data_IF_904110135947
#
_entry.id   IF_904110135947
#
_cell.length_a   1.000
_cell.length_b   1.000
_cell.length_c   1.000
_cell.angle_alpha   90.00
_cell.angle_beta   90.00
_cell.angle_gamma   90.00
#
_symmetry.space_group_name_H-M   'P 1'
#
loop_
_entity.id
_entity.type
_entity.pdbx_description
1 polymer ?
#
# COMPACT_ATOMS: atom_id res chain seq x y z
N UNK A 1 19.43 1.49 13.40
CA UNK A 1 18.73 3.32 13.19
C UNK A 1 18.92 3.21 11.79
N UNK A 2 17.64 3.61 10.93
CA UNK A 2 17.44 3.77 9.23
C UNK A 2 16.81 5.45 9.86
N UNK A 3 17.91 6.44 8.88
CA UNK A 3 16.81 7.77 8.75
C UNK A 3 16.38 7.14 7.31
N UNK A 4 14.85 7.67 8.05
CA UNK A 4 14.03 7.87 6.86
C UNK A 4 13.92 9.49 6.68
N UNK A 5 14.45 9.85 5.28
CA UNK A 5 13.88 10.69 4.76
C UNK A 5 12.93 10.61 4.13
N UNK A 6 11.38 11.17 3.89
CA UNK A 6 10.61 11.17 3.59
C UNK A 6 10.59 11.16 2.11
N UNK A 7 10.96 10.43 1.52
CA UNK A 7 10.63 10.69 -0.21
C UNK A 7 9.93 9.96 -0.80
N UNK A 8 8.97 9.79 -0.40
CA UNK A 8 7.33 9.81 -1.13
C UNK A 8 5.87 9.56 0.18
N UNK A 9 4.98 9.97 -0.06
CA UNK A 9 3.51 10.08 0.38
C UNK A 9 2.44 9.75 -0.50
N UNK A 10 1.74 9.00 -0.16
CA UNK A 10 0.72 8.69 -0.92
C UNK A 10 -0.97 9.70 -0.54
N UNK A 11 -1.10 10.02 -1.31
CA UNK A 11 -2.37 11.21 -0.75
C UNK A 11 -3.23 11.30 -2.12
N UNK A 12 -4.19 11.02 -1.41
CA UNK A 12 -5.65 11.73 -2.30
C UNK A 12 -7.13 12.43 -2.11
N UNK A 13 -7.75 12.74 -2.57
CA UNK A 13 -9.01 13.01 -2.66
C UNK A 13 -10.10 11.85 -3.36
N UNK A 14 -10.74 11.73 -2.38
CA UNK A 14 -11.37 10.86 -2.59
C UNK A 14 -12.82 10.99 -3.38
N UNK A 15 -13.77 9.79 -4.13
CA UNK A 15 -14.68 10.60 -4.33
C UNK A 15 -16.14 11.23 -3.53
N UNK A 16 -16.39 12.01 -3.27
CA UNK A 16 -18.03 12.25 -2.96
C UNK A 16 -19.08 12.18 -3.01
N UNK A 17 -19.87 11.65 -2.03
CA UNK A 17 -21.54 11.94 -2.55
C UNK A 17 -21.98 12.88 -3.39
N UNK A 18 -22.21 12.86 -4.49
CA UNK A 18 -22.56 13.80 -5.25
C UNK A 18 -24.15 13.73 -5.62
N UNK A 19 -24.44 15.08 -5.61
CA UNK A 19 -25.89 15.64 -5.40
C UNK A 19 -27.31 14.77 -7.00
N UNK A 20 -28.15 14.96 -6.67
CA UNK A 20 -29.06 15.34 -8.15
C UNK A 20 -28.59 16.15 -9.03
N UNK A 21 -29.38 16.21 -10.24
CA UNK A 21 -28.50 16.71 -11.26
C UNK A 21 -29.25 17.99 -11.49
N UNK A 22 -29.40 18.86 -10.21
CA UNK A 22 -29.57 20.51 -10.64
C UNK A 22 -29.02 21.10 -9.62
N UNK A 23 -27.96 20.89 -8.78
CA UNK A 23 -26.77 21.66 -7.63
C UNK A 23 -26.81 23.21 -8.36
N UNK A 24 -26.49 24.44 -7.60
CA UNK A 24 -26.72 25.58 -7.89
C UNK A 24 -25.42 25.72 -7.35
N UNK A 25 -24.34 24.66 -7.22
CA UNK A 25 -23.00 24.81 -6.63
C UNK A 25 -22.08 23.46 -7.67
N UNK A 26 -20.89 23.63 -8.20
CA UNK A 26 -20.42 23.01 -8.81
C UNK A 26 -19.15 22.92 -7.95
N UNK A 27 -18.11 21.74 -8.08
CA UNK A 27 -16.95 21.29 -7.27
C UNK A 27 -16.40 20.80 -8.07
N UNK A 28 -14.91 21.30 -8.14
CA UNK A 28 -13.50 20.78 -8.83
C UNK A 28 -12.75 20.13 -7.76
N UNK A 29 -11.57 19.40 -7.80
CA UNK A 29 -10.51 19.17 -7.02
C UNK A 29 -9.59 18.83 -7.86
N UNK A 30 -8.27 19.31 -7.91
CA UNK A 30 -7.25 18.94 -8.04
C UNK A 30 -6.48 17.79 -7.61
N UNK A 31 -5.70 17.09 -8.17
CA UNK A 31 -4.40 16.54 -7.59
C UNK A 31 -3.60 16.64 -6.68
N UNK A 32 -3.57 16.24 -5.20
CA UNK A 32 -2.90 16.39 -4.43
C UNK A 32 -1.37 17.06 -4.23
N UNK A 33 -1.03 18.08 -4.01
CA UNK A 33 0.54 18.32 -4.00
C UNK A 33 1.53 18.48 -2.89
N UNK A 34 2.52 17.76 -2.81
CA UNK A 34 3.28 17.82 -1.79
C UNK A 34 4.43 18.95 -1.93
N UNK A 35 4.09 20.00 -1.47
CA UNK A 35 4.50 20.80 -1.11
C UNK A 35 5.88 21.19 -0.90
N UNK A 36 6.22 20.27 0.40
CA UNK A 36 7.23 20.21 1.30
C UNK A 36 7.78 19.08 1.90
N UNK A 37 8.94 18.36 1.84
CA UNK A 37 9.41 17.41 2.54
C UNK A 37 10.45 18.29 3.15
N UNK A 38 10.65 18.61 4.58
CA UNK A 38 11.88 19.19 4.99
C UNK A 38 11.59 19.54 6.37
N UNK A 39 12.46 18.77 7.34
CA UNK A 39 12.50 18.32 8.85
C UNK A 39 11.52 17.10 8.99
N UNK A 40 10.73 17.44 10.31
CA UNK A 40 10.23 16.17 10.92
C UNK A 40 8.62 16.21 10.08
N UNK A 41 8.38 16.98 9.32
CA UNK A 41 7.40 16.85 9.06
C UNK A 41 6.65 17.09 7.22
N UNK A 42 5.90 16.75 6.76
CA UNK A 42 5.51 16.53 5.24
C UNK A 42 3.88 17.85 5.81
N UNK A 43 4.14 17.77 4.26
CA UNK A 43 3.09 19.28 4.19
C UNK A 43 2.36 18.82 2.50
N UNK A 44 0.98 18.46 2.43
CA UNK A 44 0.32 17.82 1.24
C UNK A 44 -1.11 19.15 1.05
N UNK A 45 -1.50 19.49 0.33
CA UNK A 45 -2.47 20.38 0.32
C UNK A 45 -3.13 20.00 -0.83
N UNK A 46 -4.67 19.94 -0.91
CA UNK A 46 -5.38 19.33 -1.05
C UNK A 46 -6.23 20.63 -2.01
N UNK A 47 -6.50 20.99 -3.10
CA UNK A 47 -6.91 22.20 -3.76
C UNK A 47 -7.99 22.33 -4.29
N UNK A 48 -9.06 22.82 -3.80
CA UNK A 48 -9.98 22.34 -4.66
C UNK A 48 -11.01 24.26 -5.14
N UNK A 49 -11.77 23.72 -5.98
CA UNK A 49 -12.30 25.41 -6.23
C UNK A 49 -13.97 25.23 -6.58
N UNK A 50 -14.60 26.38 -5.22
CA UNK A 50 -15.73 26.08 -4.99
C UNK A 50 -16.58 26.79 -6.21
N UNK A 51 -17.44 26.72 -7.22
CA UNK A 51 -17.86 27.28 -7.81
C UNK A 51 -19.09 27.92 -7.87
N UNK A 52 -20.17 28.87 -7.29
CA UNK A 52 -21.56 29.14 -7.27
C UNK A 52 -22.45 29.29 -8.68
N UNK A 53 -22.97 27.79 -9.04
CA UNK A 53 -23.78 28.08 -10.86
C UNK A 53 -24.99 27.90 -10.53
N UNK A 54 -25.38 28.49 -9.21
CA UNK A 54 -27.18 29.20 -8.74
C UNK A 54 -27.00 30.66 -9.54
N UNK A 55 -28.39 31.00 -9.44
CA UNK A 55 -28.65 32.87 -9.91
C UNK A 55 -28.71 33.96 -8.84
N UNK A 56 -28.27 33.39 -7.39
CA UNK A 56 -28.16 34.03 -6.71
C UNK A 56 -27.04 34.39 -5.81
N UNK A 57 -25.99 35.34 -5.07
CA UNK A 57 -25.33 35.21 -4.22
C UNK A 57 -25.23 34.49 -2.82
N UNK A 58 -24.62 33.83 -2.34
CA UNK A 58 -24.47 32.65 -1.95
C UNK A 58 -23.05 32.44 -0.87
N UNK A 59 -23.20 32.05 0.55
CA UNK A 59 -22.01 31.58 0.97
C UNK A 59 -22.16 30.49 1.24
N UNK A 60 -21.02 29.63 1.93
CA UNK A 60 -20.94 28.23 2.35
C UNK A 60 -20.40 27.72 3.32
N UNK A 61 -20.87 27.14 3.95
CA UNK A 61 -20.67 26.36 5.06
C UNK A 61 -19.80 25.57 5.25
N UNK A 62 -18.74 25.61 5.58
CA UNK A 62 -17.46 24.27 5.32
C UNK A 62 -17.20 23.62 6.71
N UNK A 63 -17.72 22.25 6.99
CA UNK A 63 -17.28 21.62 8.06
C UNK A 63 -16.15 20.65 8.09
N UNK A 64 -15.36 20.32 8.81
CA UNK A 64 -14.00 19.30 8.51
C UNK A 64 -14.15 19.10 9.73
N UNK A 65 -14.14 17.16 9.49
CA UNK A 65 -14.04 16.33 10.54
C UNK A 65 -12.48 15.73 10.12
N UNK A 66 -11.78 15.16 11.12
CA UNK A 66 -10.60 14.32 10.81
C UNK A 66 -10.37 12.77 11.62
N UNK A 67 -9.62 11.97 11.12
CA UNK A 67 -9.46 11.33 11.88
C UNK A 67 -8.02 10.71 11.77
N UNK A 68 -7.00 11.60 12.75
CA UNK A 68 -5.80 11.08 12.32
C UNK A 68 -5.05 10.24 13.76
N UNK A 69 -3.75 9.61 13.07
CA UNK A 69 -2.62 9.00 13.93
C UNK A 69 -2.37 9.61 15.59
N UNK A 70 -2.92 9.16 16.48
CA UNK A 70 -2.62 9.61 18.09
C UNK A 70 -1.62 9.72 18.09
N UNK A 71 -0.85 11.10 18.02
CA UNK A 71 0.44 11.73 18.29
C UNK A 71 0.76 13.17 18.26
N UNK A 72 -0.45 14.17 17.94
CA UNK A 72 -0.28 15.60 18.14
C UNK A 72 0.36 16.08 16.78
N UNK A 73 1.20 15.63 16.19
CA UNK A 73 2.02 15.84 15.07
C UNK A 73 1.49 15.74 13.52
N UNK A 74 0.39 14.93 13.52
CA UNK A 74 -0.72 15.15 12.89
C UNK A 74 -2.02 16.43 13.00
N UNK A 75 -2.38 17.19 11.57
CA UNK A 75 -2.96 17.62 11.47
C UNK A 75 -3.87 18.45 10.34
N UNK A 76 -4.71 18.64 10.14
CA UNK A 76 -5.48 18.92 9.06
C UNK A 76 -5.80 20.38 8.89
N UNK A 77 -5.87 21.66 8.27
CA UNK A 77 -6.41 23.03 7.77
C UNK A 77 -7.02 23.46 6.89
N UNK A 78 -8.36 23.75 7.45
CA UNK A 78 -8.99 24.50 6.08
C UNK A 78 -8.70 25.85 5.82
N UNK A 79 -8.15 25.73 4.42
CA UNK A 79 -7.80 27.10 4.02
C UNK A 79 -8.75 27.89 2.84
N UNK A 80 -9.40 29.01 2.80
CA UNK A 80 -10.10 29.73 1.64
C UNK A 80 -10.05 31.32 1.46
N UNK A 81 -9.70 31.48 -0.18
CA UNK A 81 -9.26 33.01 -0.46
C UNK A 81 -7.81 32.93 -0.03
N UNK A 82 -6.95 31.97 -0.04
CA UNK A 82 -5.69 32.47 0.81
C UNK A 82 -5.36 32.47 2.19
N UNK A 83 -6.19 32.31 2.68
CA UNK A 83 -6.41 31.97 4.69
C UNK A 83 -6.74 30.55 4.64
N UNK A 84 -5.61 30.25 5.93
CA UNK A 84 -5.62 29.50 6.39
C UNK A 84 -6.25 29.30 8.11
N UNK A 85 -7.19 28.80 8.40
CA UNK A 85 -7.31 28.27 9.92
C UNK A 85 -7.08 27.72 10.79
N UNK A 86 -6.19 28.17 12.11
CA UNK A 86 -5.88 27.04 12.66
C UNK A 86 -6.17 25.44 12.77
N UNK A 87 -5.96 24.20 12.79
CA UNK A 87 -6.32 22.85 12.71
C UNK A 87 -7.05 22.17 13.96
N UNK A 88 -7.46 23.42 14.41
CA UNK A 88 -8.68 23.15 15.78
C UNK A 88 -9.90 23.70 15.10
N UNK A 89 -9.89 24.84 14.11
CA UNK A 89 -11.38 25.35 13.32
C UNK A 89 -11.78 23.78 12.67
N UNK A 90 -13.05 23.48 13.22
CA UNK A 90 -13.86 22.42 12.29
C UNK A 90 -14.54 23.43 11.26
N UNK A 91 -15.45 24.22 11.66
CA UNK A 91 -16.26 25.11 10.93
C UNK A 91 -16.25 26.34 10.75
N UNK A 92 -16.13 26.81 9.50
CA UNK A 92 -16.09 27.99 8.72
C UNK A 92 -16.67 28.23 8.18
N UNK A 93 -17.64 29.60 7.72
CA UNK A 93 -18.15 30.06 6.71
C UNK A 93 -17.28 31.09 5.66
N UNK A 94 -17.36 30.77 4.21
CA UNK A 94 -17.03 31.30 3.20
C UNK A 94 -17.58 33.20 3.29
N UNK A 95 -16.56 34.13 2.78
CA UNK A 95 -17.25 35.11 1.78
C UNK A 95 -18.01 35.00 0.73
N UNK A 96 -18.99 36.00 1.10
CA UNK A 96 -20.06 35.52 -0.04
C UNK A 96 -19.65 35.39 -1.60
N UNK A 97 -19.79 34.61 -2.26
CA UNK A 97 -19.37 34.13 -3.74
C UNK A 97 -20.73 34.71 -4.66
N UNK A 98 -20.53 35.15 -5.86
CA UNK A 98 -21.58 35.73 -7.23
C UNK A 98 -21.92 34.59 -7.77
N UNK A 99 -23.35 34.33 -8.62
CA UNK A 99 -23.32 33.56 -9.29
C UNK A 99 -22.61 33.36 -10.31
N UNK A 100 -21.63 32.67 -10.67
CA UNK A 100 -20.41 32.73 -11.87
C UNK A 100 -19.63 32.68 -11.63
N UNK A 101 -19.75 33.01 -9.99
CA UNK A 101 -17.86 33.28 -9.42
C UNK A 101 -17.23 32.19 -8.87
N UNK A 102 -16.29 32.14 -8.30
CA UNK A 102 -15.27 30.98 -7.96
C UNK A 102 -14.66 31.50 -6.64
N UNK A 103 -14.34 30.25 -5.76
CA UNK A 103 -13.28 30.32 -4.84
C UNK A 103 -12.61 28.95 -4.53
N UNK A 104 -11.32 29.76 -3.93
CA UNK A 104 -10.12 28.80 -4.23
C UNK A 104 -10.83 28.23 -2.19
N UNK A 105 -10.52 26.83 -2.35
CA UNK A 105 -10.80 25.92 -0.73
C UNK A 105 -9.26 25.01 -1.07
N UNK A 106 -9.28 25.00 0.53
CA UNK A 106 -7.96 23.85 0.21
C UNK A 106 -8.31 23.04 1.63
N UNK A 107 -7.64 21.74 2.09
CA UNK A 107 -7.89 20.74 3.04
C UNK A 107 -6.27 20.60 2.64
N UNK A 108 -5.46 21.28 3.55
CA UNK A 108 -3.70 21.21 4.22
C UNK A 108 -3.74 20.57 5.48
N UNK A 109 -2.87 19.19 5.03
CA UNK A 109 -2.18 17.78 5.66
C UNK A 109 -0.62 18.86 6.42
N UNK A 110 -0.68 18.52 7.50
CA UNK A 110 0.57 18.15 8.25
C UNK A 110 0.89 16.97 8.63
N UNK A 111 1.53 16.18 8.20
CA UNK A 111 1.96 14.83 8.35
C UNK A 111 3.39 14.64 9.20
N UNK A 112 3.27 14.28 10.91
CA UNK A 112 4.19 14.35 11.05
C UNK A 112 4.81 12.77 11.75
N UNK A 113 5.75 12.70 11.83
CA UNK A 113 6.62 11.48 12.23
C UNK A 113 5.84 10.28 12.52
N UNK A 114 4.81 10.30 12.72
CA UNK A 114 4.00 9.03 12.97
C UNK A 114 3.48 8.31 11.75
N UNK A 115 3.68 7.20 11.47
CA UNK A 115 3.29 5.95 10.85
C UNK A 115 1.98 5.68 10.69
N UNK A 116 1.58 5.67 9.97
CA UNK A 116 -0.10 5.50 9.91
C UNK A 116 -0.59 6.30 8.69
N UNK A 117 -1.99 6.40 9.07
CA UNK A 117 -3.22 6.59 7.57
C UNK A 117 -3.41 7.83 8.39
N UNK A 118 -3.99 8.92 7.79
CA UNK A 118 -4.59 10.06 8.30
C UNK A 118 -5.93 10.68 7.60
N UNK A 119 -6.96 10.55 8.17
CA UNK A 119 -8.13 10.90 7.21
C UNK A 119 -8.58 12.72 7.43
N UNK A 120 -8.91 12.89 6.28
CA UNK A 120 -10.03 14.50 6.75
C UNK A 120 -11.60 14.35 5.89
N UNK A 121 -12.03 14.73 6.47
CA UNK A 121 -13.23 15.23 5.56
C UNK A 121 -13.84 16.06 5.13
N UNK A 122 -14.48 16.57 3.91
CA UNK A 122 -14.62 18.09 4.14
C UNK A 122 -15.92 18.31 3.21
N UNK A 123 -17.17 19.00 4.29
CA UNK A 123 -18.62 18.94 3.87
C UNK A 123 -18.80 20.14 3.88
N UNK A 124 -19.03 20.63 2.69
CA UNK A 124 -19.49 22.26 2.29
C UNK A 124 -20.52 22.28 2.15
N UNK A 125 -21.89 23.00 2.46
CA UNK A 125 -23.18 23.35 1.97
C UNK A 125 -23.57 24.83 1.90
N UNK A 126 -24.34 24.84 1.25
CA UNK A 126 -25.04 25.92 0.76
C UNK A 126 -25.88 26.57 2.27
N UNK A 127 -25.64 27.99 2.74
CA UNK A 127 -26.31 28.39 3.68
C UNK A 127 -27.86 28.80 3.27
N UNK A 128 -28.06 29.28 1.75
CA UNK A 128 -29.00 29.71 1.60
C UNK A 128 -30.01 28.29 1.02
N UNK A 129 -29.71 27.06 0.61
CA UNK A 129 -29.88 26.21 0.21
C UNK A 129 -29.35 24.90 1.17
N UNK A 130 -29.35 24.05 2.31
CA UNK A 130 -28.62 23.44 2.88
C UNK A 130 -28.45 21.89 2.58
N UNK A 131 -29.48 21.60 1.46
CA UNK A 131 -30.00 20.74 0.56
C UNK A 131 -28.79 20.35 -0.20
N UNK A 132 -28.12 21.63 -0.78
CA UNK A 132 -27.33 21.76 -1.76
C UNK A 132 -25.81 21.44 -0.88
N UNK A 133 -25.16 20.47 -0.09
CA UNK A 133 -24.02 19.89 -0.19
C UNK A 133 -23.03 19.71 -0.71
N UNK A 134 -21.50 19.25 -1.23
CA UNK A 134 -21.00 17.92 -1.39
C UNK A 134 -20.13 17.69 -0.04
N UNK A 135 -20.13 16.46 -0.13
CA UNK A 135 -18.79 15.72 1.49
C UNK A 135 -17.66 15.03 0.21
N UNK A 136 -16.55 15.20 1.23
CA UNK A 136 -15.41 14.69 0.32
C UNK A 136 -14.19 14.06 1.30
N UNK A 137 -13.85 13.51 1.01
CA UNK A 137 -12.75 12.56 1.71
C UNK A 137 -11.44 13.16 1.40
N UNK A 138 -10.78 12.75 1.89
CA UNK A 138 -9.03 13.10 1.71
C UNK A 138 -8.42 12.22 2.60
N UNK A 139 -7.02 10.89 2.24
CA UNK A 139 -6.46 10.32 3.22
C UNK A 139 -5.37 10.79 2.47
N UNK A 140 -4.22 10.47 3.34
CA UNK A 140 -2.63 10.36 3.62
C UNK A 140 -1.81 9.59 4.11
N UNK A 141 -1.14 8.75 3.33
CA UNK A 141 -0.59 7.28 4.01
C UNK A 141 1.11 7.55 4.08
N UNK A 142 1.54 7.81 5.11
CA UNK A 142 3.01 7.55 5.52
C UNK A 142 3.41 6.58 4.94
N UNK A 143 4.26 6.88 4.20
CA UNK A 143 5.41 5.68 3.14
C UNK A 143 5.63 4.53 4.46
N UNK A 144 6.45 5.07 5.11
CA UNK A 144 7.28 3.83 5.97
C UNK A 144 6.49 2.87 6.62
N UNK A 145 4.74 2.48 6.65
CA UNK A 145 4.00 1.35 6.38
C UNK A 145 4.13 0.30 5.76
N UNK A 146 4.47 -0.98 6.50
CA UNK A 146 4.70 -2.19 6.02
C UNK A 146 4.01 -2.94 5.50
N UNK A 147 2.82 -2.85 5.80
CA UNK A 147 1.44 -3.55 5.04
C UNK A 147 -0.05 -2.33 4.74
N UNK A 148 -0.50 -2.73 3.73
CA UNK A 148 -1.88 -2.26 3.60
C UNK A 148 -2.93 -2.79 3.62
N UNK A 149 -3.97 -2.35 4.54
CA UNK A 149 -5.02 -2.61 4.64
C UNK A 149 -6.15 -2.22 3.89
N UNK A 150 -6.88 -2.54 3.10
CA UNK A 150 -7.63 -2.25 1.62
C UNK A 150 -9.39 -2.54 3.00
N UNK A 151 -9.94 -1.84 3.48
CA UNK A 151 -11.16 -1.83 3.94
C UNK A 151 -12.11 -1.88 2.88
N UNK A 152 -13.19 -3.05 2.18
CA UNK A 152 -13.82 -2.99 0.98
C UNK A 152 -14.76 -3.34 1.08
N UNK A 153 -15.63 -2.36 2.11
CA UNK A 153 -16.95 -2.60 2.76
C UNK A 153 -17.58 -1.95 2.10
N UNK A 154 -18.82 -1.96 1.49
CA UNK A 154 -19.96 -1.22 0.89
C UNK A 154 -20.21 -0.33 2.06
N UNK A 155 -19.90 0.01 2.70
CA UNK A 155 -21.28 0.99 4.05
C UNK A 155 -19.36 1.99 4.10
N UNK A 156 -19.46 3.42 3.53
CA UNK A 156 -18.48 3.90 4.13
C UNK A 156 -18.55 4.84 5.47
N UNK A 157 -19.62 3.95 6.62
CA UNK A 157 -19.61 4.80 7.89
C UNK A 157 -18.83 3.44 8.55
N UNK A 158 -19.20 2.73 7.96
CA UNK A 158 -17.99 1.13 8.45
C UNK A 158 -16.55 1.04 7.70
N UNK A 159 -16.44 2.23 6.95
CA UNK A 159 -15.21 2.45 6.50
C UNK A 159 -13.83 1.93 7.55
N UNK A 160 -13.99 1.68 8.40
CA UNK A 160 -13.14 1.46 9.21
C UNK A 160 -13.01 0.11 10.36
N UNK A 161 -14.10 -0.79 10.18
CA UNK A 161 -14.60 -1.70 10.93
C UNK A 161 -13.86 -2.98 11.06
N UNK A 162 -13.23 -3.44 9.74
CA UNK A 162 -12.21 -4.77 9.63
C UNK A 162 -11.13 -3.74 9.62
N UNK A 163 -10.23 -3.10 9.53
CA UNK A 163 -9.31 -2.15 10.01
C UNK A 163 -9.45 -2.19 11.74
N UNK A 164 -9.74 -1.66 12.17
CA UNK A 164 -10.11 -1.34 13.66
C UNK A 164 -9.98 -2.87 14.39
N UNK A 165 -10.95 -3.87 13.52
CA UNK A 165 -10.96 -5.20 14.72
C UNK A 165 -9.46 -5.73 14.15
N UNK A 166 -8.73 -5.73 13.04
CA UNK A 166 -7.40 -6.46 12.99
C UNK A 166 -6.37 -5.40 12.83
N UNK A 167 -6.26 -4.33 13.20
CA UNK A 167 -5.39 -3.46 13.47
C UNK A 167 -4.57 -3.42 14.64
N UNK A 168 -5.42 -3.88 15.78
CA UNK A 168 -4.30 -4.11 17.31
C UNK A 168 -4.48 -5.46 17.48
N UNK A 169 -4.37 -6.45 16.61
CA UNK A 169 -3.73 -7.51 16.63
C UNK A 169 -2.46 -7.75 16.07
N UNK A 170 -1.98 -6.39 15.03
CA UNK A 170 -0.59 -5.88 14.62
C UNK A 170 0.10 -5.44 15.11
N UNK A 171 0.06 -5.24 16.39
CA UNK A 171 0.62 -4.07 17.32
C UNK A 171 2.00 -3.87 16.83
N UNK A 172 3.13 -4.81 15.89
CA UNK A 172 4.40 -4.88 15.91
C UNK A 172 4.56 -4.22 14.62
N UNK A 173 3.49 -4.28 13.50
CA UNK A 173 3.79 -3.82 11.83
C UNK A 173 2.76 -2.16 12.18
N UNK A 174 3.88 -1.36 11.36
CA UNK A 174 3.39 -0.17 10.63
C UNK A 174 2.41 -0.24 9.55
N UNK A 175 0.84 -0.08 9.86
CA UNK A 175 -0.30 -0.17 9.10
C UNK A 175 -0.50 1.51 7.64
N UNK A 176 -0.81 1.06 6.92
CA UNK A 176 -1.77 1.80 5.99
C UNK A 176 -2.73 1.32 6.01
N UNK A 177 -3.78 2.40 5.90
CA UNK A 177 -5.66 1.67 6.10
C UNK A 177 -6.04 2.23 4.76
N UNK A 178 -6.60 2.09 3.63
CA UNK A 178 -7.26 2.27 2.47
C UNK A 178 -8.77 1.76 2.52
N UNK A 179 -9.56 2.95 2.25
CA UNK A 179 -11.27 2.62 2.44
C UNK A 179 -11.84 2.36 0.69
N UNK A 180 -12.04 1.45 0.33
CA UNK A 180 -12.02 1.27 -1.05
C UNK A 180 -13.28 1.63 -1.57
N UNK A 181 -15.00 1.90 -0.64
CA UNK A 181 -15.68 2.38 -1.05
C UNK A 181 -15.70 3.97 -1.88
N UNK A 182 -14.32 4.46 -0.74
CA UNK A 182 -14.39 6.10 -1.28
C UNK A 182 -13.65 6.05 -2.72
N UNK A 183 -12.40 4.93 -3.19
CA UNK A 183 -11.64 5.36 -4.21
C UNK A 183 -10.99 3.45 -4.40
N UNK A 184 -10.84 2.93 -5.69
CA UNK A 184 -9.78 2.29 -6.09
C UNK A 184 -8.49 2.60 -5.91
N UNK A 185 -7.44 2.11 -5.34
CA UNK A 185 -6.04 2.51 -5.25
C UNK A 185 -5.51 2.68 -6.98
N UNK A 186 -4.44 2.72 -7.31
CA UNK A 186 -3.82 2.30 -8.50
C UNK A 186 -3.09 1.68 -8.27
N UNK A 187 -2.41 0.91 -9.31
CA UNK A 187 -1.39 -0.30 -9.36
C UNK A 187 -0.31 0.33 -8.69
N UNK A 188 0.16 1.67 -9.25
CA UNK A 188 1.81 2.64 -8.34
C UNK A 188 1.45 2.37 -6.85
N UNK A 189 0.33 3.02 -6.43
CA UNK A 189 0.11 3.24 -5.00
C UNK A 189 -0.22 1.35 -4.10
N UNK A 190 -0.82 0.78 -4.52
CA UNK A 190 -0.74 -0.76 -4.60
C UNK A 190 1.11 -1.45 -4.44
N UNK A 191 1.43 -1.25 -5.34
CA UNK A 191 2.85 -1.59 -5.27
C UNK A 191 4.19 -1.31 -4.49
N UNK A 192 3.71 0.28 -3.85
CA UNK A 192 4.46 0.48 -2.69
C UNK A 192 4.61 -0.42 -1.74
N UNK A 193 3.25 -1.18 -1.16
CA UNK A 193 3.33 -1.88 -0.81
C UNK A 193 4.21 -3.72 -0.74
N UNK A 194 4.59 -4.33 0.21
CA UNK A 194 5.00 -6.00 -0.60
C UNK A 194 3.94 -7.06 -0.17
N UNK A 195 3.02 -6.65 1.06
CA UNK A 195 2.13 -7.40 1.58
C UNK A 195 0.42 -6.12 1.46
N UNK A 196 -0.81 -6.89 0.93
CA UNK A 196 -1.77 -6.20 0.99
C UNK A 196 -2.96 -7.10 1.64
N UNK A 197 -3.40 -6.73 2.49
CA UNK A 197 -4.81 -7.50 3.27
C UNK A 197 -6.16 -6.61 2.78
N UNK A 198 -6.50 -7.18 1.92
CA UNK A 198 -7.91 -7.10 1.33
C UNK A 198 -9.25 -7.57 1.76
N UNK A 199 -9.97 -6.64 3.15
CA UNK A 199 -10.96 -7.06 3.45
C UNK A 199 -11.99 -6.76 2.59
N UNK A 200 -13.14 -7.95 2.45
CA UNK A 200 -14.16 -7.56 1.82
C UNK A 200 -15.69 -7.36 2.85
N UNK A 201 -15.56 -7.92 4.13
CA UNK A 201 -16.38 -8.31 4.97
C UNK A 201 -17.64 -8.93 4.31
N UNK A 202 -18.69 -8.29 5.28
CA UNK A 202 -20.15 -8.77 4.39
C UNK A 202 -20.21 -8.01 3.41
N UNK A 203 -19.89 -7.68 2.33
CA UNK A 203 -19.77 -6.36 1.03
C UNK A 203 -20.99 -7.97 0.56
N UNK A 204 -22.21 -7.07 -0.52
CA UNK A 204 -22.69 -7.99 -1.33
C UNK A 204 -22.05 -7.79 -2.56
N UNK A 205 -21.23 -6.70 -2.79
CA UNK A 205 -20.29 -6.44 -4.56
C UNK A 205 -18.85 -6.89 -4.37
N UNK A 206 -18.70 -8.37 -3.53
CA UNK A 206 -16.93 -8.32 -3.41
C UNK A 206 -16.35 -8.72 -4.47
N UNK A 207 -14.97 -7.77 -4.49
CA UNK A 207 -14.20 -7.42 -5.68
C UNK A 207 -14.79 -7.55 -7.06
N UNK A 208 -15.10 -6.40 -7.07
CA UNK A 208 -15.55 -5.91 -8.49
C UNK A 208 -14.90 -5.81 -9.72
N UNK A 209 -14.89 -5.59 -10.96
CA UNK A 209 -14.26 -5.90 -11.94
C UNK A 209 -12.93 -4.92 -12.10
N UNK A 210 -12.89 -4.01 -11.34
CA UNK A 210 -12.22 -3.34 -11.09
C UNK A 210 -11.06 -3.46 -10.40
N UNK A 211 -11.65 -4.21 -9.20
CA UNK A 211 -10.72 -4.64 -8.01
C UNK A 211 -9.07 -5.91 -7.85
N UNK A 212 -10.20 -6.71 -9.41
CA UNK A 212 -10.01 -8.35 -9.84
C UNK A 212 -8.79 -8.02 -10.38
N UNK A 213 -8.98 -6.69 -11.83
CA UNK A 213 -7.69 -6.17 -12.60
C UNK A 213 -6.92 -5.65 -11.87
N UNK A 214 -6.77 -4.76 -10.68
CA UNK A 214 -5.88 -4.07 -10.24
C UNK A 214 -5.37 -5.59 -9.28
N UNK A 215 -5.76 -6.30 -8.67
CA UNK A 215 -4.87 -7.48 -7.76
C UNK A 215 -4.28 -8.32 -8.71
N UNK A 216 -5.02 -8.06 -10.15
CA UNK A 216 -4.54 -8.88 -10.94
C UNK A 216 -3.19 -8.59 -11.51
N UNK A 217 -2.69 -6.92 -11.43
CA UNK A 217 -1.56 -6.65 -11.89
C UNK A 217 -0.56 -6.50 -10.72
N UNK A 218 -1.36 -6.33 -9.39
CA UNK A 218 -0.15 -6.25 -8.01
C UNK A 218 0.65 -7.44 -7.93
N UNK A 219 -0.16 -8.81 -7.91
CA UNK A 219 0.64 -9.85 -7.90
C UNK A 219 1.68 -10.42 -8.95
N UNK A 220 1.36 -9.79 -10.22
CA UNK A 220 2.69 -9.87 -11.06
C UNK A 220 3.94 -8.97 -10.76
N UNK A 221 3.91 -8.19 -9.76
CA UNK A 221 4.86 -7.47 -9.26
C UNK A 221 5.62 -7.45 -8.12
N UNK A 222 5.49 -8.99 -7.89
CA UNK A 222 5.19 -9.65 -6.33
C UNK A 222 5.39 -9.27 -4.90
N UNK A 223 3.43 -8.53 -4.99
CA UNK A 223 3.00 -8.50 -4.35
C UNK A 223 2.88 -9.79 -3.53
N UNK A 224 2.37 -9.89 -2.41
CA UNK A 224 1.62 -10.83 -1.75
C UNK A 224 0.51 -10.36 -1.41
N UNK A 225 -0.90 -11.14 -0.63
CA UNK A 225 -2.18 -10.57 -0.68
C UNK A 225 -2.73 -11.90 0.22
N UNK A 226 -3.57 -11.30 1.09
CA UNK A 226 -4.68 -11.85 1.99
C UNK A 226 -5.97 -11.42 1.66
N UNK A 227 -6.73 -11.92 1.07
CA UNK A 227 -8.47 -11.58 1.20
C UNK A 227 -8.94 -12.65 1.80
N UNK A 228 -9.70 -11.88 2.76
CA UNK A 228 -11.20 -12.05 3.32
C UNK A 228 -12.08 -11.53 3.65
N UNK A 229 -13.03 -12.04 3.94
CA UNK A 229 -14.51 -11.76 4.14
C UNK A 229 -15.22 -12.84 3.79
N UNK A 230 -17.06 -12.52 3.52
CA UNK A 230 -17.71 -13.25 3.47
C UNK A 230 -18.24 -13.43 2.02
N UNK A 231 -18.74 -14.59 2.13
CA UNK A 231 -19.28 -14.49 0.57
C UNK A 231 -18.63 -14.61 -0.60
N UNK A 232 -17.46 -14.07 -0.88
CA UNK A 232 -16.48 -13.58 -1.63
C UNK A 232 -16.57 -14.83 -2.72
N UNK A 233 -16.66 -15.82 -2.79
CA UNK A 233 -17.20 -17.03 -3.68
C UNK A 233 -18.34 -17.51 -3.90
N UNK A 234 -19.12 -17.22 -2.79
CA UNK A 234 -20.74 -17.19 -3.43
C UNK A 234 -20.93 -16.01 -4.50
N UNK A 235 -20.57 -15.19 -4.25
CA UNK A 235 -20.77 -13.92 -4.95
C UNK A 235 -20.43 -13.95 -6.96
N UNK A 236 -18.78 -14.36 -6.53
CA UNK A 236 -18.49 -14.67 -7.71
C UNK A 236 -18.60 -15.86 -8.51
N UNK A 237 -19.10 -17.12 -7.82
CA UNK A 237 -19.33 -18.24 -8.15
C UNK A 237 -20.75 -18.82 -8.28
N UNK A 238 -21.89 -18.80 -7.28
CA UNK A 238 -22.90 -19.23 -7.17
C UNK A 238 -24.02 -18.71 -8.27
N UNK A 239 -24.59 -19.46 -9.21
CA UNK A 239 -25.27 -19.23 -10.10
C UNK A 239 -26.72 -18.32 -9.68
N UNK A 240 -26.99 -18.36 -8.34
CA UNK A 240 -27.96 -17.54 -7.51
C UNK A 240 -27.53 -16.38 -7.08
N UNK A 241 -26.22 -15.95 -7.29
CA UNK A 241 -25.72 -14.45 -6.99
C UNK A 241 -25.96 -13.92 -8.17
N UNK A 242 -26.12 -12.52 -8.16
CA UNK A 242 -26.17 -11.35 -9.20
C UNK A 242 -25.18 -10.85 -9.74
N UNK A 243 -24.31 -10.96 -8.98
CA UNK A 243 -22.25 -10.87 -9.39
C UNK A 243 -21.96 -12.27 -10.40
N UNK A 244 -22.79 -13.53 -10.08
CA UNK A 244 -22.43 -14.34 -10.88
C UNK A 244 -21.83 -14.52 -12.38
N UNK A 245 -21.04 -14.77 -12.93
CA UNK A 245 -20.69 -15.11 -14.69
C UNK A 245 -19.40 -16.06 -14.70
N UNK A 246 -19.72 -16.89 -15.68
CA UNK A 246 -18.47 -17.91 -15.88
C UNK A 246 -17.43 -17.39 -16.06
N UNK A 247 -17.27 -16.37 -16.25
CA UNK A 247 -15.69 -15.52 -16.25
C UNK A 247 -15.54 -15.57 -15.21
N UNK A 248 -16.27 -14.82 -14.03
CA UNK A 248 -15.40 -15.03 -12.48
C UNK A 248 -15.25 -16.26 -11.97
N UNK A 249 -15.66 -17.48 -12.37
CA UNK A 249 -15.78 -18.75 -11.82
C UNK A 249 -14.87 -18.93 -12.33
N UNK A 250 -14.31 -19.14 -13.48
CA UNK A 250 -12.39 -19.14 -13.92
C UNK A 250 -11.59 -18.61 -13.45
N UNK A 251 -11.85 -16.85 -13.21
CA UNK A 251 -11.11 -16.33 -12.50
C UNK A 251 -10.86 -16.76 -11.08
N UNK A 252 -11.81 -16.63 -10.25
CA UNK A 252 -11.61 -17.25 -9.03
C UNK A 252 -10.78 -19.02 -8.79
N UNK A 253 -10.85 -20.01 -9.89
CA UNK A 253 -10.31 -21.16 -10.27
C UNK A 253 -8.84 -20.80 -10.27
N UNK A 254 -8.65 -19.47 -11.16
CA UNK A 254 -6.89 -19.43 -11.12
C UNK A 254 -6.38 -18.58 -10.85
N UNK A 255 -7.29 -17.64 -10.18
CA UNK A 255 -6.76 -16.77 -8.67
C UNK A 255 -6.19 -17.23 -7.46
N UNK A 256 -7.19 -17.82 -6.89
CA UNK A 256 -7.06 -18.15 -5.78
C UNK A 256 -6.76 -19.80 -5.39
N UNK A 257 -6.59 -20.37 -6.59
CA UNK A 257 -6.84 -21.99 -6.67
C UNK A 257 -7.29 -22.78 -5.87
N UNK A 258 -8.82 -22.09 -5.71
CA UNK A 258 -9.67 -23.04 -5.26
C UNK A 258 -10.97 -23.20 -6.30
N UNK A 259 -12.50 -24.01 -5.59
CA UNK A 259 -13.62 -24.40 -6.35
C UNK A 259 -14.35 -23.54 -5.29
N UNK A 260 -15.33 -23.01 -5.63
CA UNK A 260 -16.32 -22.86 -4.84
C UNK A 260 -16.91 -24.08 -4.39
N UNK A 261 -17.73 -24.65 -3.74
CA UNK A 261 -18.49 -25.60 -2.91
C UNK A 261 -20.09 -25.43 -2.35
N UNK A 262 -19.91 -24.53 -0.74
CA UNK A 262 -21.38 -24.69 -0.64
C UNK A 262 -21.29 -23.30 0.17
N UNK A 263 -22.06 -22.43 0.08
CA UNK A 263 -22.29 -21.24 0.90
C UNK A 263 -22.86 -21.84 2.49
N UNK A 264 -22.25 -21.95 3.48
CA UNK A 264 -22.03 -22.25 4.94
C UNK A 264 -21.67 -23.64 4.86
N UNK A 265 -19.79 -23.51 5.28
CA UNK A 265 -19.73 -24.01 6.14
C UNK A 265 -19.78 -24.42 7.88
N UNK A 266 -20.49 -23.56 8.61
CA UNK A 266 -20.79 -23.59 9.56
C UNK A 266 -19.40 -22.53 10.62
N UNK A 267 -19.87 -22.49 11.90
CA UNK A 267 -19.01 -21.10 12.32
C UNK A 267 -17.34 -21.66 12.80
N UNK A 268 -17.02 -23.13 12.78
CA UNK A 268 -16.01 -23.70 13.72
C UNK A 268 -15.07 -23.92 12.60
N UNK A 269 -14.05 -23.29 12.91
CA UNK A 269 -13.03 -23.46 11.97
C UNK A 269 -11.85 -23.88 12.46
N UNK A 270 -11.15 -24.99 12.26
CA UNK A 270 -9.77 -25.28 12.59
C UNK A 270 -8.40 -25.58 11.74
N UNK A 271 -7.52 -25.30 12.05
CA UNK A 271 -6.81 -25.37 10.59
C UNK A 271 -6.24 -27.18 10.38
N UNK A 272 -5.99 -26.51 8.79
CA UNK A 272 -5.40 -28.00 8.13
C UNK A 272 -4.35 -28.31 8.61
N UNK A 273 -4.36 -29.89 8.49
CA UNK A 273 -2.97 -30.55 8.61
C UNK A 273 -1.42 -30.37 7.98
N UNK A 274 -0.66 -29.69 8.55
CA UNK A 274 0.65 -29.34 7.86
C UNK A 274 0.33 -27.81 6.94
N UNK A 275 -0.54 -27.35 7.46
CA UNK A 275 -0.51 -25.85 7.54
C UNK A 275 0.04 -24.63 7.94
N UNK A 276 0.38 -23.87 7.10
CA UNK A 276 1.29 -22.94 7.66
C UNK A 276 0.77 -21.91 8.19
N UNK A 277 -0.67 -21.08 7.91
CA UNK A 277 -1.38 -20.38 8.61
C UNK A 277 -2.08 -20.89 9.59
N UNK A 278 -2.74 -22.10 9.34
CA UNK A 278 -3.77 -22.18 10.71
C UNK A 278 -2.85 -23.22 11.78
N UNK A 279 -1.39 -23.29 11.54
CA UNK A 279 -1.42 -24.66 12.66
C UNK A 279 -1.60 -24.64 13.86
N UNK A 280 -2.34 -25.16 14.65
CA UNK A 280 -2.58 -25.11 16.46
C UNK A 280 -3.57 -24.51 16.37
N UNK A 281 -4.40 -24.26 15.47
CA UNK A 281 -5.31 -22.99 15.18
C UNK A 281 -6.64 -23.94 15.49
N UNK A 282 -7.54 -23.03 16.04
CA UNK A 282 -9.06 -23.72 16.28
C UNK A 282 -9.71 -22.76 16.87
N UNK A 283 -11.19 -22.33 16.12
CA UNK A 283 -12.02 -21.59 16.88
C UNK A 283 -13.40 -21.17 16.81
N UNK A 284 -14.23 -20.54 17.00
CA UNK A 284 -15.77 -20.62 16.25
C UNK A 284 -15.67 -18.86 15.81
N UNK A 285 -16.41 -19.04 14.86
CA UNK A 285 -16.65 -17.71 14.10
C UNK A 285 -17.86 -16.53 14.96
N UNK A 286 -17.70 -15.59 15.15
CA UNK A 286 -18.50 -14.68 15.84
C UNK A 286 -19.71 -14.63 15.25
N UNK A 287 -19.56 -13.97 14.13
CA UNK A 287 -20.86 -14.19 13.27
C UNK A 287 -20.99 -15.55 12.97
N UNK A 288 -22.75 -16.10 13.25
CA UNK A 288 -23.04 -17.35 12.72
C UNK A 288 -24.16 -17.08 11.41
N UNK A 289 -24.46 -15.93 11.23
CA UNK A 289 -24.99 -15.54 10.21
C UNK A 289 -24.29 -14.73 8.97
N UNK A 290 -23.19 -14.69 9.21
CA UNK A 290 -21.83 -14.73 8.22
C UNK A 290 -21.61 -15.72 6.84
N UNK A 291 -22.46 -16.12 6.73
CA UNK A 291 -22.71 -17.98 6.19
C UNK A 291 -21.34 -18.16 5.21
N UNK A 292 -20.09 -18.42 5.40
CA UNK A 292 -18.72 -18.27 5.46
C UNK A 292 -19.00 -19.59 4.42
N UNK A 293 -18.08 -19.22 3.20
CA UNK A 293 -18.00 -20.36 1.98
C UNK A 293 -16.78 -21.51 2.18
N UNK A 294 -17.73 -22.18 1.37
CA UNK A 294 -16.94 -23.74 1.59
C UNK A 294 -16.32 -23.91 0.32
N UNK A 295 -14.77 -24.25 0.53
CA UNK A 295 -14.01 -24.46 -1.08
C UNK A 295 -13.30 -25.41 -1.02
N UNK A 296 -13.46 -25.71 -2.15
CA UNK A 296 -12.01 -27.29 -2.29
C UNK A 296 -10.61 -26.71 -2.96
N UNK A 297 -9.42 -27.21 -3.25
CA UNK A 297 -8.43 -26.61 -4.01
C UNK A 297 -8.82 -27.19 -5.35
N UNK A 298 -8.20 -26.32 -6.37
CA UNK A 298 -8.78 -26.41 -8.24
C UNK A 298 -7.30 -26.79 -8.51
N UNK A 299 -5.99 -26.37 -7.67
CA UNK A 299 -4.81 -26.61 -8.47
C UNK A 299 -3.75 -26.75 -7.23
N UNK A 300 -2.30 -26.21 -7.52
CA UNK A 300 -1.82 -26.18 -6.60
C UNK A 300 -1.72 -25.04 -5.50
N UNK A 301 -2.69 -25.58 -4.47
CA UNK A 301 -2.46 -24.52 -3.56
C UNK A 301 -2.29 -25.28 -2.02
N UNK A 302 -1.87 -24.95 -0.71
CA UNK A 302 -2.49 -25.89 -0.24
C UNK A 302 -3.53 -25.03 1.13
N UNK A 303 -4.28 -26.33 1.29
CA UNK A 303 -5.74 -26.12 2.13
C UNK A 303 -4.84 -25.55 3.80
N UNK A 304 -5.17 -24.61 4.04
CA UNK A 304 -4.62 -23.43 5.37
C UNK A 304 -5.76 -23.92 6.54
N UNK A 305 -6.94 -24.15 6.20
CA UNK A 305 -8.38 -24.26 7.24
C UNK A 305 -9.47 -24.89 6.50
N UNK A 306 -10.19 -25.54 7.52
CA UNK A 306 -11.25 -26.27 7.28
C UNK A 306 -12.45 -26.25 8.23
N UNK A 307 -13.70 -26.34 7.99
CA UNK A 307 -14.82 -26.21 9.18
C UNK A 307 -15.03 -27.75 9.07
N UNK A 308 -15.80 -27.00 11.22
CA UNK A 308 -15.99 -28.02 11.58
C UNK A 308 -17.33 -29.48 10.82
N UNK A 309 -17.99 -29.01 10.02
CA UNK A 309 -18.99 -29.62 8.90
C UNK A 309 -18.25 -30.35 7.95
N UNK A 310 -17.13 -30.07 7.59
CA UNK A 310 -16.40 -30.61 6.19
C UNK A 310 -15.86 -29.92 5.51
N UNK A 311 -15.10 -29.97 4.35
CA UNK A 311 -14.80 -28.47 3.31
C UNK A 311 -13.52 -28.05 3.84
N UNK A 312 -13.41 -26.93 3.11
CA UNK A 312 -12.04 -26.13 3.07
C UNK A 312 -12.82 -24.50 3.74
N UNK A 313 -12.29 -23.73 4.28
CA UNK A 313 -12.47 -22.78 4.60
C UNK A 313 -11.14 -21.77 4.81
N UNK A 314 -10.41 -22.27 3.84
CA UNK A 314 -8.83 -21.32 3.42
C UNK A 314 -7.98 -21.93 2.66
N UNK A 315 -7.16 -21.18 2.18
CA UNK A 315 -5.93 -21.86 1.37
C UNK A 315 -5.37 -20.95 1.21
N UNK A 316 -3.57 -21.17 1.01
CA UNK A 316 -2.43 -20.13 0.40
C UNK A 316 -2.06 -21.15 -1.11
N UNK A 317 -1.82 -20.13 -1.85
CA UNK A 317 -1.34 -20.42 -3.27
C UNK A 317 -0.08 -19.64 -3.25
N UNK A 318 1.05 -20.52 -3.29
CA UNK A 318 2.27 -20.29 -3.45
C UNK A 318 3.44 -20.53 -4.48
N UNK A 319 2.75 -21.10 -5.64
CA UNK A 319 2.98 -21.36 -6.72
C UNK A 319 2.97 -20.48 -7.77
N UNK A 320 3.77 -19.48 -7.77
CA UNK A 320 3.94 -18.62 -9.21
C UNK A 320 3.01 -17.17 -8.24
N UNK A 321 2.26 -16.91 -7.18
CA UNK A 321 1.78 -16.01 -6.66
C UNK A 321 1.89 -16.41 -4.79
N UNK A 322 1.47 -15.47 -4.48
CA UNK A 322 0.98 -15.56 -2.53
C UNK A 322 0.09 -14.82 -2.26
N UNK A 323 -0.79 -15.79 -1.80
CA UNK A 323 -2.13 -15.07 -1.76
C UNK A 323 -3.01 -16.50 -0.71
N UNK A 324 -2.96 -15.84 0.08
CA UNK A 324 -3.87 -16.52 1.56
C UNK A 324 -5.55 -16.12 1.28
N UNK A 325 -6.27 -16.87 0.68
CA UNK A 325 -7.95 -16.86 0.38
C UNK A 325 -8.35 -17.23 2.10
N UNK A 326 -8.94 -16.98 2.80
CA UNK A 326 -10.00 -16.90 3.80
C UNK A 326 -11.59 -17.06 3.52
N UNK A 327 -12.78 -18.01 3.26
CA UNK A 327 -13.57 -17.98 2.78
C UNK A 327 -14.64 -17.52 4.23
N UNK A 328 -13.89 -16.71 5.18
CA UNK A 328 -14.50 -16.40 5.96
C UNK A 328 -14.14 -14.74 6.25
N UNK A 329 -15.29 -13.73 6.80
CA UNK A 329 -14.49 -12.50 7.48
C UNK A 329 -13.48 -12.70 8.66
N UNK A 330 -12.30 -12.40 8.58
CA UNK A 330 -11.25 -11.88 9.77
C UNK A 330 -11.84 -11.13 10.95
N UNK A 331 -12.77 -10.61 10.84
CA UNK A 331 -12.77 -9.45 11.67
C UNK A 331 -14.28 -10.37 13.00
N UNK A 332 -14.76 -12.04 12.30
CA UNK A 332 -15.34 -12.17 13.32
C UNK A 332 -14.15 -13.67 13.76
N UNK A 333 -12.67 -13.70 13.33
CA UNK A 333 -12.30 -14.11 14.38
C UNK A 333 -11.57 -14.06 16.10
N UNK A 334 -12.13 -14.77 16.76
CA UNK A 334 -11.73 -14.27 18.43
C UNK A 334 -10.21 -13.59 18.05
N UNK A 335 -9.97 -12.23 19.32
CA UNK A 335 -8.65 -11.81 19.08
C UNK A 335 -7.80 -12.49 19.04
N UNK A 336 -7.27 -13.90 20.26
CA UNK A 336 -6.62 -14.63 20.45
C UNK A 336 -6.03 -15.23 19.33
N UNK A 337 -7.01 -15.96 18.43
CA UNK A 337 -7.14 -16.56 17.32
C UNK A 337 -6.19 -15.86 16.11
N UNK A 338 -7.49 -14.59 16.21
CA UNK A 338 -6.75 -13.70 15.20
C UNK A 338 -5.67 -13.46 14.81
N UNK A 339 -4.71 -12.56 16.11
CA UNK A 339 -3.57 -12.59 16.50
C UNK A 339 -2.62 -13.76 15.47
N UNK A 340 -2.80 -14.99 16.42
CA UNK A 340 -1.99 -16.05 16.03
C UNK A 340 -1.90 -16.08 14.24
N UNK A 341 -3.24 -16.20 13.99
CA UNK A 341 -3.25 -15.95 12.30
C UNK A 341 -2.60 -15.27 11.56
N UNK A 342 -3.07 -14.28 11.77
CA UNK A 342 -2.25 -13.01 10.88
C UNK A 342 -0.92 -12.72 11.14
N UNK A 343 -0.26 -13.54 12.44
CA UNK A 343 1.49 -13.55 12.64
C UNK A 343 1.80 -14.46 12.03
N UNK A 344 0.83 -15.35 11.81
CA UNK A 344 1.45 -17.06 10.64
C UNK A 344 1.06 -16.59 9.20
N UNK A 345 0.11 -15.42 9.09
CA UNK A 345 -0.02 -15.01 7.34
C UNK A 345 1.17 -14.03 7.01
N UNK A 346 1.47 -13.45 8.04
CA UNK A 346 2.84 -12.16 7.47
C UNK A 346 3.75 -13.26 7.28
N UNK A 347 3.79 -14.30 7.81
CA UNK A 347 5.20 -15.31 7.83
C UNK A 347 5.23 -15.95 6.23
N UNK A 348 4.00 -16.57 6.03
CA UNK A 348 4.17 -17.32 4.82
C UNK A 348 3.62 -16.18 3.46
N UNK A 349 3.26 -15.16 3.63
CA UNK A 349 2.91 -13.88 2.57
C UNK A 349 4.37 -13.59 2.18
N UNK A 350 4.98 -13.30 3.25
CA UNK A 350 6.35 -12.96 3.12
C UNK A 350 7.77 -14.23 2.43
N UNK A 351 7.34 -15.28 3.06
CA UNK A 351 7.86 -16.40 2.29
C UNK A 351 8.11 -16.25 0.89
N UNK A 352 9.35 -16.00 -0.34
CA UNK A 352 9.92 -15.99 -1.01
C UNK A 352 8.78 -16.99 -2.02
N UNK A 353 8.55 -16.74 -2.84
CA UNK A 353 7.49 -17.32 -3.89
C UNK A 353 8.73 -18.65 -4.64
N UNK A 354 8.96 -19.44 -4.62
CA UNK A 354 9.42 -20.54 -5.48
C UNK A 354 9.66 -19.75 -6.95
N UNK A 355 9.03 -19.13 -7.55
CA UNK A 355 9.28 -18.33 -8.51
C UNK A 355 10.15 -17.32 -8.27
N UNK A 356 9.74 -16.61 -7.17
CA UNK A 356 10.70 -15.24 -7.32
C UNK A 356 12.18 -14.89 -6.60
N UNK A 357 12.94 -16.36 -6.66
CA UNK A 357 13.79 -16.06 -6.63
C UNK A 357 14.65 -15.84 -8.38
N UNK A 358 14.96 -14.58 -8.57
CA UNK A 358 15.72 -13.87 -9.72
C UNK A 358 16.68 -15.17 -9.75
N UNK A 359 17.00 -15.74 -10.79
CA UNK A 359 18.25 -16.44 -10.68
C UNK A 359 19.55 -15.82 -10.04
N UNK A 360 20.14 -16.03 -8.96
CA UNK A 360 21.39 -14.82 -9.05
C UNK A 360 22.42 -15.73 -9.25
N UNK A 361 23.14 -14.72 -9.55
CA UNK A 361 24.65 -14.85 -10.92
C UNK A 361 25.13 -15.93 -10.30
N UNK A 362 25.26 -17.05 -10.98
CA UNK A 362 26.59 -17.97 -10.73
C UNK A 362 27.70 -17.25 -10.39
N UNK A 363 28.27 -16.24 -10.71
CA UNK A 363 29.64 -15.60 -9.99
C UNK A 363 29.52 -14.10 -10.18
N UNK A 364 30.23 -13.60 -9.15
CA UNK A 364 30.44 -11.93 -8.93
C UNK A 364 30.23 -11.38 -10.47
N UNK A 365 29.53 -10.32 -10.53
CA UNK A 365 29.64 -9.31 -12.29
C UNK A 365 29.14 -8.18 -11.95
N UNK A 366 30.34 -7.46 -13.00
CA UNK A 366 30.02 -5.88 -12.80
C UNK A 366 28.85 -5.41 -13.93
N UNK A 367 28.12 -4.01 -13.17
CA UNK A 367 27.62 -3.35 -14.41
C UNK A 367 28.19 -2.78 -14.39
N UNK A 368 28.30 -1.75 -15.65
CA UNK A 368 28.91 -0.44 -16.10
C UNK A 368 28.43 0.57 -14.66
N UNK A 369 29.22 1.16 -14.20
CA UNK A 369 29.76 2.69 -13.43
C UNK A 369 28.38 3.80 -13.47
N UNK A 370 27.47 4.37 -13.31
CA UNK A 370 26.52 5.33 -13.47
C UNK A 370 26.87 6.47 -12.75
N UNK A 371 26.95 8.03 -13.03
CA UNK A 371 27.54 8.04 -14.63
C UNK A 371 28.98 7.43 -14.81
N UNK A 372 29.05 7.55 -16.15
CA UNK A 372 30.56 6.89 -16.88
C UNK A 372 30.78 8.09 -18.11
N UNK A 373 31.08 8.73 -18.57
CA UNK A 373 32.15 9.13 -17.73
C UNK A 373 31.47 10.36 -16.31
N UNK A 374 31.95 10.46 -15.26
CA UNK A 374 31.49 11.29 -14.04
C UNK A 374 32.24 12.45 -13.75
N UNK A 375 31.80 13.04 -12.83
CA UNK A 375 32.41 14.15 -12.14
C UNK A 375 31.68 14.54 -10.87
N UNK A 376 32.40 14.63 -9.51
CA UNK A 376 33.31 13.81 -9.02
C UNK A 376 32.84 12.28 -8.43
N UNK A 377 31.48 12.10 -8.57
CA UNK A 377 30.70 11.25 -8.04
C UNK A 377 30.03 10.16 -9.28
N UNK A 378 29.93 8.88 -8.91
CA UNK A 378 29.60 7.90 -9.59
C UNK A 378 29.03 6.72 -8.69
N UNK A 379 28.07 5.97 -8.90
CA UNK A 379 27.60 4.73 -8.56
C UNK A 379 28.59 3.22 -9.10
N UNK A 380 29.17 2.60 -8.38
CA UNK A 380 29.61 1.12 -9.05
C UNK A 380 28.40 -0.33 -8.57
N UNK A 381 28.16 -0.87 -9.92
CA UNK A 381 27.47 -1.60 -9.58
C UNK A 381 27.69 -3.04 -10.01
N UNK A 382 27.04 -3.86 -9.38
CA UNK A 382 27.49 -5.54 -9.46
C UNK A 382 27.15 -6.40 -9.23
N UNK A 383 26.41 -7.64 -9.58
CA UNK A 383 25.41 -8.82 -8.80
C UNK A 383 26.43 -9.36 -8.40
N UNK A 384 26.03 -10.04 -7.02
CA UNK A 384 26.47 -10.75 -6.23
C UNK A 384 26.30 -12.23 -5.94
N UNK A 385 26.57 -13.56 -6.11
CA UNK A 385 25.84 -14.51 -5.91
C UNK A 385 25.50 -14.96 -4.96
N UNK A 386 25.86 -14.61 -3.30
CA UNK A 386 25.51 -14.46 -2.15
C UNK A 386 26.38 -13.32 -1.56
N UNK A 387 25.39 -13.20 -0.09
CA UNK A 387 25.84 -12.29 0.51
C UNK A 387 27.15 -12.08 0.91
N UNK A 388 27.95 -10.99 1.50
CA UNK A 388 29.35 -11.30 2.11
C UNK A 388 30.06 -10.22 2.37
N UNK A 389 31.30 -9.62 2.72
CA UNK A 389 31.98 -8.75 2.80
C UNK A 389 32.71 -8.87 1.91
N UNK A 390 32.41 -7.34 0.57
CA UNK A 390 33.76 -7.25 -0.06
C UNK A 390 34.84 -5.84 0.25
N UNK A 391 35.78 -6.47 -0.40
CA UNK A 391 36.84 -5.81 -0.90
C UNK A 391 36.52 -4.90 -2.33
N UNK A 392 36.19 -3.54 -1.98
CA UNK A 392 36.48 -2.81 -3.31
C UNK A 392 37.63 -1.53 -3.25
N UNK A 393 38.21 -2.30 -4.15
CA UNK A 393 39.73 -1.05 -4.40
C UNK A 393 39.93 -0.16 -6.02
N UNK A 394 40.32 1.24 -5.74
CA UNK A 394 40.48 1.71 -7.12
C UNK A 394 42.00 2.03 -7.53
N UNK A 395 41.93 1.35 -8.83
CA UNK A 395 43.25 1.49 -8.92
C UNK A 395 43.77 2.54 -10.26
N UNK A 396 44.90 2.62 -10.08
CA UNK A 396 45.30 3.86 -11.55
C UNK A 396 45.57 3.04 -12.69
N UNK A 397 46.15 3.48 -13.85
CA UNK A 397 46.47 2.84 -14.92
C UNK A 397 47.96 1.73 -14.59
N UNK A 398 48.44 2.02 -13.34
CA UNK A 398 49.50 1.00 -13.11
C UNK A 398 49.17 0.37 -12.26
N UNK A 399 47.95 0.25 -12.26
CA UNK A 399 47.55 -0.72 -11.00
C UNK A 399 48.16 -0.48 -9.55
N UNK A 400 48.61 0.73 -9.30
CA UNK A 400 48.33 1.11 -7.58
C UNK A 400 47.10 1.35 -7.32
N UNK A 401 46.97 0.78 -6.09
CA UNK A 401 45.46 1.10 -5.20
C UNK A 401 45.66 2.64 -4.98
N UNK A 402 44.93 3.52 -5.74
CA UNK A 402 44.69 4.85 -4.84
C UNK A 402 43.65 5.27 -3.79
N UNK A 403 42.90 4.36 -3.62
CA UNK A 403 41.29 3.93 -2.33
C UNK A 403 41.00 2.30 -2.23
N UNK A 404 40.60 2.33 -1.43
CA UNK A 404 39.93 0.74 -0.89
C UNK A 404 39.04 0.84 0.57
N UNK A 405 38.27 0.12 0.00
CA UNK A 405 37.20 0.24 1.38
C UNK A 405 36.06 -1.09 1.30
N UNK A 406 35.68 -1.67 2.47
CA UNK A 406 35.25 -2.74 2.66
C UNK A 406 33.16 -2.27 2.53
N UNK A 407 32.61 -2.82 1.52
CA UNK A 407 31.21 -2.97 1.81
C UNK A 407 30.38 -4.31 2.24
N UNK A 408 29.38 -4.38 2.31
CA UNK A 408 28.23 -5.86 3.14
C UNK A 408 27.44 -5.56 1.85
N UNK A 409 27.81 -6.62 0.99
CA UNK A 409 27.03 -6.98 -0.70
C UNK A 409 25.69 -7.69 0.30
N UNK A 410 24.83 -7.53 -0.30
CA UNK A 410 23.56 -8.51 -0.76
C UNK A 410 23.76 -9.33 -1.67
N UNK A 411 23.10 -10.47 -1.71
CA UNK A 411 22.82 -11.73 -3.09
C UNK A 411 22.05 -10.91 -4.24
N UNK A 412 22.35 -10.86 -5.51
CA UNK A 412 21.68 -9.60 -6.66
C UNK A 412 22.52 -8.77 -6.36
N UNK A 413 21.74 -7.72 -6.95
CA UNK A 413 22.42 -6.41 -7.86
C UNK A 413 22.58 -5.45 -6.08
N UNK A 414 23.89 -4.88 -6.29
CA UNK A 414 24.16 -4.15 -5.69
C UNK A 414 24.75 -2.57 -5.96
N UNK A 415 24.56 -1.32 -5.26
CA UNK A 415 24.63 -0.56 -5.85
C UNK A 415 25.93 0.05 -5.03
N UNK A 416 26.91 0.88 -5.14
CA UNK A 416 27.94 1.69 -4.07
C UNK A 416 28.64 2.88 -4.37
N UNK A 417 27.72 3.67 -4.11
CA UNK A 417 28.42 5.46 -4.40
C UNK A 417 29.51 5.29 -4.01
N UNK A 418 30.42 5.78 -5.03
CA UNK A 418 32.11 6.28 -5.19
C UNK A 418 31.92 7.87 -5.59
N UNK A 419 32.62 8.19 -4.60
CA UNK A 419 33.61 9.72 -5.00
C UNK A 419 34.84 9.68 -4.91
N UNK A 420 35.40 10.50 -6.19
CA UNK A 420 36.58 10.49 -6.85
C UNK A 420 37.72 10.83 -5.61
N UNK A 421 38.03 10.48 -4.71
CA UNK A 421 39.07 10.65 -3.64
C UNK A 421 40.36 9.62 -3.54
N UNK A 422 41.60 9.97 -3.61
CA UNK A 422 42.59 9.18 -2.97
C UNK A 422 42.11 8.84 -1.24
N UNK A 423 43.02 7.89 -0.50
CA UNK A 423 43.24 7.52 0.79
C UNK A 423 43.19 8.55 1.57
N UNK A 424 43.93 9.32 1.04
CA UNK A 424 44.44 10.76 2.18
C UNK A 424 43.14 12.39 1.67
N UNK A 425 41.93 11.64 1.19
CA UNK A 425 40.88 12.30 0.87
C UNK A 425 41.23 13.51 -0.21
N UNK A 426 42.12 12.67 -1.09
CA UNK A 426 42.45 14.55 -1.81
C UNK A 426 42.08 13.86 -3.35
N UNK A 427 41.25 14.68 -3.98
CA UNK A 427 40.22 14.80 -5.38
C UNK A 427 41.25 14.44 -6.50
N UNK A 428 41.05 13.48 -7.08
CA UNK A 428 41.65 12.64 -8.09
C UNK A 428 41.76 13.62 -9.70
N UNK A 429 42.46 13.21 -10.39
CA UNK A 429 42.88 13.79 -11.46
C UNK A 429 41.92 13.46 -12.85
N UNK A 430 41.64 14.19 -13.75
CA UNK A 430 40.73 13.63 -14.75
C UNK A 430 41.60 12.41 -15.68
N UNK A 431 40.98 11.31 -15.83
CA UNK A 431 40.96 10.72 -16.14
C UNK A 431 40.58 8.95 -16.24
N UNK A 432 41.71 7.98 -16.59
CA UNK A 432 40.70 6.66 -16.75
C UNK A 432 41.12 6.08 -15.25
N UNK A 433 40.50 5.48 -14.90
CA UNK A 433 40.79 4.45 -13.29
C UNK A 433 40.29 2.91 -13.75
N UNK A 434 40.58 2.23 -12.98
CA UNK A 434 39.97 0.95 -12.88
C UNK A 434 39.82 0.76 -10.96
N UNK A 435 38.63 0.12 -11.00
CA UNK A 435 37.91 -0.33 -10.09
C UNK A 435 37.61 -2.43 -9.69
N UNK A 436 38.17 -2.64 -8.57
CA UNK A 436 38.27 -4.07 -8.53
C UNK A 436 37.29 -4.23 -7.07
N UNK A 437 36.46 -5.36 -7.40
CA UNK A 437 36.00 -5.49 -6.37
C UNK A 437 35.95 -7.36 -5.89
N UNK A 438 36.21 -7.43 -4.85
CA UNK A 438 36.67 -8.94 -4.29
C UNK A 438 35.74 -9.20 -3.21
N UNK A 439 34.98 -10.40 -3.52
CA UNK A 439 34.11 -11.36 -2.49
C UNK A 439 34.69 -12.93 -2.38
N UNK A 440 34.16 -13.31 -1.29
CA UNK A 440 34.24 -14.48 -1.16
C UNK A 440 35.28 -15.63 -1.63
N UNK A 441 36.77 -14.62 -2.63
CA UNK A 441 37.69 -15.03 -3.69
C UNK A 441 37.61 -14.79 -5.02
N UNK A 442 36.53 -14.80 -5.21
CA UNK A 442 36.17 -13.80 -6.46
C UNK A 442 36.84 -12.53 -6.56
N UNK A 443 37.45 -12.26 -7.96
CA UNK A 443 37.67 -10.75 -8.14
C UNK A 443 36.66 -10.28 -9.40
N UNK A 444 36.61 -9.25 -9.70
CA UNK A 444 36.07 -8.49 -11.17
C UNK A 444 36.85 -7.01 -11.10
N UNK A 445 36.96 -6.88 -12.00
CA UNK A 445 37.57 -5.64 -12.43
C UNK A 445 36.96 -4.69 -13.47
N UNK A 446 36.30 -3.16 -12.95
CA UNK A 446 35.59 -2.57 -14.23
C UNK A 446 36.34 -1.26 -14.28
N UNK A 447 36.17 -0.37 -15.74
CA UNK A 447 36.92 0.84 -15.82
C UNK A 447 35.91 1.89 -15.48
N UNK A 448 36.47 3.51 -15.25
CA UNK A 448 35.98 4.23 -15.41
C UNK A 448 36.19 5.49 -15.66
N UNK A 449 35.79 6.93 -16.14
CA UNK A 449 36.48 7.69 -16.43
C UNK A 449 35.81 9.03 -15.92
N UNK A 450 36.87 9.57 -15.12
CA UNK A 450 36.17 10.93 -14.30
C UNK A 450 36.98 11.80 -15.50
N UNK A 451 35.67 12.89 -15.36
CA UNK A 451 36.09 13.90 -16.30
C UNK A 451 35.75 15.23 -15.61
N UNK A 452 36.69 15.86 -15.05
CA UNK A 452 36.74 17.78 -14.26
C UNK A 452 36.25 18.57 -14.99
#
# INVERSE_FOLDING_TARGET
MRRHLLSSLLAWSLCGVALPAAAAVEFSWSTPTLVRTGGEFAYLEFYGLLSNTGTERDTYALHKEDLLPNDFVWSTSICVGGFCYAPFVTDITTPPVDPGSSLDIRLDFTIGMAVGTGYGRLRVSSVTDPQQMEERGFVAIHNAADLLVIDDCDDPFLAFGHFNAIAPQLAGETLGHWPRALQLPTLAELQTFPIVFWLTGESQSTLDASDRALLGSYLTGAGALLVSGDEIAWDLCDPASPHYSAANVQWVSSFFDITYELDMGGTSVVGAPGSDVGAGLAFALADPAANPDVISLSRAGALQFSYGGGGGAGSLSTGGKRILYLGFDLADVPAGPQAALLDNALIALAAPSASDTPALPARLTLLPNQPNPFNPKTTLRFQAPAAGLALVEVLDLRGRVLTSFTAELRAGENALPFTAVDAAGRPLASGTYFYRVQLNGESVSGKMTLLK
#
